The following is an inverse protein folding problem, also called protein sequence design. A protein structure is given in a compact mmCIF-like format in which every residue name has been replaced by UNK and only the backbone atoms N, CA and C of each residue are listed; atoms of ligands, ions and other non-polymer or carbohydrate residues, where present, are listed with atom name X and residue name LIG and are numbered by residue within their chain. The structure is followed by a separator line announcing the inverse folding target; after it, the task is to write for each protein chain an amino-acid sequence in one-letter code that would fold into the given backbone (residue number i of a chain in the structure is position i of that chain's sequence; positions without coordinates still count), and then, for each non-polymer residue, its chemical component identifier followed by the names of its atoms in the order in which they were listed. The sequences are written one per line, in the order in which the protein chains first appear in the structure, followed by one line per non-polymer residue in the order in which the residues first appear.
data_IF_145892408032
#
_entry.id   IF_145892408032
#
_cell.length_a   1.000
_cell.length_b   1.000
_cell.length_c   1.000
_cell.angle_alpha   90.00
_cell.angle_beta   90.00
_cell.angle_gamma   90.00
#
_symmetry.space_group_name_H-M   'P 1'
#
loop_
_entity.id
_entity.type
_entity.pdbx_description
1 polymer ?
#
# COMPACT_ATOMS: atom_id res chain seq x y z
N UNK A 1 19.02 -0.57 10.03
CA UNK A 1 18.93 0.32 9.60
C UNK A 1 18.20 1.45 10.19
N UNK A 2 18.75 2.97 9.95
CA UNK A 2 18.49 3.62 10.97
C UNK A 2 17.13 4.21 9.69
N UNK A 3 16.07 4.12 10.00
CA UNK A 3 15.05 4.61 8.98
C UNK A 3 13.79 4.96 9.89
N UNK A 4 13.12 6.05 9.45
CA UNK A 4 11.90 6.17 10.29
C UNK A 4 10.87 5.03 10.74
N UNK A 5 10.56 4.19 10.34
CA UNK A 5 9.54 2.73 9.92
C UNK A 5 10.67 1.75 11.41
N UNK A 6 11.78 1.70 11.68
CA UNK A 6 12.71 1.52 12.56
C UNK A 6 12.13 2.52 13.91
N UNK A 7 11.08 2.20 14.89
CA UNK A 7 10.73 2.79 15.88
C UNK A 7 10.98 1.90 17.15
N UNK A 8 11.39 0.98 17.43
CA UNK A 8 12.29 0.45 17.96
C UNK A 8 13.03 0.96 19.05
N UNK A 9 13.33 1.59 20.45
CA UNK A 9 14.16 2.73 20.72
C UNK A 9 14.11 4.21 20.79
N UNK A 10 13.04 4.38 19.97
CA UNK A 10 12.75 5.67 19.69
C UNK A 10 12.23 6.20 20.62
N UNK A 11 11.94 7.44 21.53
CA UNK A 11 10.90 7.85 22.61
C UNK A 11 9.79 8.86 21.87
N UNK A 12 8.97 9.05 22.71
CA UNK A 12 7.99 10.42 22.36
C UNK A 12 7.08 10.31 21.43
N UNK A 13 6.06 9.11 21.15
CA UNK A 13 5.41 8.63 20.20
C UNK A 13 3.82 8.75 21.48
N UNK A 14 4.46 8.71 23.01
CA UNK A 14 3.14 9.17 23.86
C UNK A 14 2.31 7.49 24.14
N UNK A 15 1.89 7.44 24.31
CA UNK A 15 1.01 5.96 24.75
C UNK A 15 -0.11 5.07 23.89
N UNK A 16 -0.29 4.03 23.38
CA UNK A 16 -0.51 3.38 22.70
C UNK A 16 -2.15 3.74 23.22
N UNK A 17 -2.83 4.15 22.22
CA UNK A 17 -4.14 4.21 22.22
C UNK A 17 -4.83 2.89 22.18
N UNK A 18 -5.63 1.94 22.92
CA UNK A 18 -6.71 1.05 22.24
C UNK A 18 -8.24 1.64 21.97
N UNK A 19 -8.24 1.28 21.02
CA UNK A 19 -9.51 1.23 20.46
C UNK A 19 -10.97 0.43 21.26
N UNK A 20 -11.91 0.89 22.05
CA UNK A 20 -12.49 -0.51 22.34
C UNK A 20 -13.62 -0.98 21.15
N UNK A 21 -13.47 -2.05 20.97
CA UNK A 21 -14.50 -2.72 19.88
C UNK A 21 -13.60 -2.13 18.32
N UNK A 22 -12.82 -2.37 18.17
CA UNK A 22 -11.78 -1.79 16.70
C UNK A 22 -12.56 -2.90 15.18
N UNK A 23 -13.05 -2.15 14.61
CA UNK A 23 -13.32 -2.55 13.49
C UNK A 23 -12.09 -3.49 12.49
N UNK A 24 -12.24 -4.76 12.05
CA UNK A 24 -11.47 -4.88 10.64
C UNK A 24 -11.23 -3.51 9.81
N UNK A 25 -12.01 -3.08 9.56
CA UNK A 25 -11.75 -2.06 8.65
C UNK A 25 -12.80 -0.43 9.24
N UNK A 26 -12.14 0.71 9.35
CA UNK A 26 -12.81 1.74 9.84
C UNK A 26 -13.21 2.11 8.43
N UNK A 27 -13.68 1.67 7.25
CA UNK A 27 -14.28 2.25 6.13
C UNK A 27 -13.77 1.09 4.87
N UNK A 28 -14.52 1.43 3.48
CA UNK A 28 -14.38 0.22 2.39
C UNK A 28 -13.35 0.82 1.70
N UNK A 29 -12.75 2.00 1.79
CA UNK A 29 -11.59 2.32 1.27
C UNK A 29 -10.49 1.51 1.54
N UNK A 30 -10.98 0.86 3.16
CA UNK A 30 -9.33 0.36 3.58
C UNK A 30 -9.43 -1.38 3.21
N UNK A 31 -10.90 -1.83 3.01
CA UNK A 31 -10.99 -3.42 2.45
C UNK A 31 -10.74 -3.59 1.10
N UNK A 32 -10.70 -2.03 0.09
CA UNK A 32 -10.70 -2.09 -1.03
C UNK A 32 -9.14 -2.11 -1.53
N UNK A 33 -8.29 -1.28 -0.18
CA UNK A 33 -6.80 -0.98 -0.31
C UNK A 33 -6.31 -2.59 0.12
N UNK A 34 -6.67 -3.34 0.91
CA UNK A 34 -6.07 -4.39 1.27
C UNK A 34 -6.47 -5.62 0.31
N UNK A 35 -7.58 -5.35 -0.27
CA UNK A 35 -7.69 -6.47 -1.69
C UNK A 35 -6.78 -6.25 -2.86
N UNK A 36 -7.02 -4.74 -3.25
CA UNK A 36 -6.25 -4.48 -4.27
C UNK A 36 -4.58 -4.90 -4.19
N UNK A 37 -3.85 -4.93 -2.87
CA UNK A 37 -2.53 -4.77 -2.15
C UNK A 37 -2.49 -6.40 -2.32
N UNK A 38 -3.08 -7.31 -2.27
CA UNK A 38 -3.10 -8.66 -1.98
C UNK A 38 -3.24 -9.12 -3.54
N UNK A 39 -4.78 -8.74 -4.35
CA UNK A 39 -4.58 -9.27 -5.72
C UNK A 39 -2.93 -8.66 -6.75
N UNK A 40 -2.27 -7.94 -6.32
CA UNK A 40 -1.49 -7.07 -6.64
C UNK A 40 0.17 -7.80 -6.45
N UNK A 41 0.27 -8.58 -5.54
CA UNK A 41 1.07 -9.28 -4.84
C UNK A 41 1.26 -10.20 -5.25
N UNK A 42 -0.21 -11.12 -5.82
CA UNK A 42 -0.15 -12.37 -6.15
C UNK A 42 -0.18 -12.30 -7.73
N UNK A 43 0.36 -10.82 -8.65
CA UNK A 43 0.77 -10.99 -9.91
C UNK A 43 2.61 -11.69 -10.55
N UNK A 44 3.11 -11.35 -8.84
CA UNK A 44 4.27 -11.58 -9.19
C UNK A 44 5.21 -10.71 -9.17
N UNK A 45 4.77 -9.65 -9.91
CA UNK A 45 5.87 -8.58 -9.91
C UNK A 45 6.93 -8.28 -9.26
N UNK A 46 6.84 -8.36 -7.43
CA UNK A 46 7.06 -8.04 -6.80
C UNK A 46 7.16 -8.95 -5.18
N UNK A 47 7.96 -9.11 -4.34
CA UNK A 47 8.18 -9.61 -3.19
C UNK A 47 7.78 -8.54 -2.22
N UNK A 48 7.36 -9.63 -1.15
CA UNK A 48 6.76 -9.29 0.26
C UNK A 48 8.20 -8.22 0.73
N UNK A 49 8.81 -8.46 0.74
CA UNK A 49 10.18 -7.37 0.82
C UNK A 49 9.97 -6.21 0.16
N UNK A 50 10.16 -6.64 -1.08
CA UNK A 50 9.80 -5.40 -2.20
C UNK A 50 8.61 -4.46 -1.70
N UNK A 51 7.61 -4.82 -1.33
CA UNK A 51 6.26 -4.57 -0.82
C UNK A 51 6.87 -3.44 0.47
N UNK A 52 7.08 -4.14 1.51
CA UNK A 52 7.97 -3.77 3.09
C UNK A 52 8.70 -2.18 2.18
N UNK A 53 9.73 -2.81 1.53
CA UNK A 53 10.67 -1.56 1.27
C UNK A 53 9.97 -0.27 0.46
N UNK A 54 8.46 -0.39 0.02
CA UNK A 54 8.08 0.14 -0.59
C UNK A 54 7.29 1.65 0.45
N UNK A 55 6.97 0.89 1.59
CA UNK A 55 5.73 1.92 2.52
C UNK A 55 7.45 2.41 3.41
N UNK A 56 8.19 1.55 3.85
CA UNK A 56 9.37 2.27 4.35
C UNK A 56 10.10 3.57 3.99
N UNK A 57 10.02 3.36 2.59
CA UNK A 57 10.54 4.08 1.32
C UNK A 57 9.30 6.00 1.29
N UNK A 58 8.56 5.79 2.21
CA UNK A 58 7.63 6.71 1.36
C UNK A 58 7.98 8.17 2.48
N UNK A 59 7.39 9.30 2.41
CA UNK A 59 7.74 10.49 3.06
C UNK A 59 7.87 10.42 4.45
N UNK A 60 8.47 11.02 5.36
CA UNK A 60 8.42 10.58 6.82
C UNK A 60 7.44 10.75 7.29
N UNK A 61 6.34 11.97 7.40
CA UNK A 61 4.93 12.21 7.67
C UNK A 61 3.83 11.27 7.04
N UNK A 62 3.74 10.96 5.72
CA UNK A 62 3.10 9.83 4.90
C UNK A 62 2.79 8.62 5.63
N UNK A 63 4.63 8.41 6.45
CA UNK A 63 4.60 7.13 7.47
C UNK A 63 3.90 7.36 8.83
N UNK A 64 4.19 8.27 9.32
CA UNK A 64 3.81 8.16 10.96
C UNK A 64 2.69 9.12 11.15
N UNK A 65 2.20 9.71 10.47
CA UNK A 65 0.82 10.63 10.36
C UNK A 65 -0.34 9.91 9.44
N UNK A 66 -0.14 8.98 8.85
CA UNK A 66 -1.68 8.46 8.01
C UNK A 66 -1.89 7.24 8.61
N UNK A 67 -3.15 7.38 8.48
CA UNK A 67 -3.63 5.62 9.12
C UNK A 67 -2.89 4.76 7.97
N UNK A 68 -3.19 3.56 8.74
CA UNK A 68 -2.33 1.97 8.27
C UNK A 68 -2.88 1.64 6.98
N UNK A 69 -3.57 2.05 6.10
CA UNK A 69 -4.11 1.20 4.85
C UNK A 69 -3.77 2.81 3.89
N UNK A 70 -3.55 4.09 4.15
CA UNK A 70 -2.86 4.66 3.47
C UNK A 70 -1.47 4.82 3.71
N UNK A 71 -0.69 4.55 4.12
CA UNK A 71 0.85 3.88 3.57
C UNK A 71 0.49 2.50 2.90
N UNK A 72 -0.03 1.48 3.15
CA UNK A 72 -0.23 0.95 2.12
C UNK A 72 -0.83 1.04 0.65
N UNK A 73 -1.62 2.38 0.36
CA UNK A 73 -2.48 2.91 -0.76
C UNK A 73 -1.03 3.35 -1.47
N UNK A 74 -0.39 4.23 -0.66
CA UNK A 74 0.33 5.40 -1.22
C UNK A 74 1.36 4.56 -1.75
N UNK A 75 2.22 3.22 -0.96
CA UNK A 75 3.40 2.46 -1.46
C UNK A 75 2.70 1.59 -2.35
N UNK A 76 1.70 1.28 -3.12
CA UNK A 76 1.09 0.15 -4.14
C UNK A 76 1.09 1.58 -5.52
N UNK A 77 0.74 2.63 -5.10
CA UNK A 77 0.88 3.93 -6.07
C UNK A 77 1.97 3.54 -6.40
N UNK A 78 3.01 3.90 -6.14
CA UNK A 78 4.51 3.88 -6.40
C UNK A 78 4.31 2.83 -6.86
N UNK A 79 4.52 1.42 -6.56
CA UNK A 79 4.97 0.17 -7.38
C UNK A 79 4.46 -0.01 -8.64
N UNK A 80 2.88 0.46 -8.59
CA UNK A 80 2.45 0.21 -10.16
C UNK A 80 3.17 1.60 -10.86
N UNK A 81 3.11 2.56 -10.56
CA UNK A 81 3.91 3.66 -11.57
C UNK A 81 5.38 3.21 -11.84
N UNK A 82 6.18 2.75 -11.23
CA UNK A 82 7.11 2.46 -10.92
C UNK A 82 7.52 1.07 -12.15
N UNK A 83 6.53 0.21 -12.05
CA UNK A 83 6.47 -1.15 -13.19
C UNK A 83 5.75 -0.76 -14.16
N UNK A 84 5.25 0.25 -14.68
CA UNK A 84 4.43 0.82 -16.16
C UNK A 84 2.84 0.31 -15.96
N UNK A 85 2.54 0.07 -14.93
CA UNK A 85 0.97 -0.79 -14.80
C UNK A 85 -0.01 0.46 -14.60
N UNK A 86 0.26 1.60 -14.21
CA UNK A 86 -0.74 2.61 -14.70
C UNK A 86 0.16 3.90 -14.62
N UNK A 87 -0.08 5.04 -15.21
CA UNK A 87 0.63 6.20 -15.14
C UNK A 87 0.35 7.30 -14.17
N UNK A 88 0.69 8.32 -13.71
CA UNK A 88 0.32 9.33 -12.78
C UNK A 88 -0.22 10.18 -13.53
N UNK A 89 -0.35 10.54 -14.22
CA UNK A 89 -1.89 10.89 -15.26
C UNK A 89 -3.26 10.23 -14.48
N UNK A 90 -3.04 8.68 -14.72
CA UNK A 90 -4.65 7.96 -14.83
C UNK A 90 -4.80 8.15 -13.37
N UNK A 91 -3.71 8.03 -12.62
CA UNK A 91 -3.89 8.27 -11.20
C UNK A 91 -4.33 9.22 -10.74
N UNK A 92 -4.16 10.41 -11.40
CA UNK A 92 -5.15 11.68 -11.34
C UNK A 92 -5.96 11.72 -11.69
N UNK A 93 -6.40 11.62 -12.88
CA UNK A 93 -8.19 11.37 -13.71
C UNK A 93 -8.58 10.49 -12.90
N UNK A 94 -8.30 9.10 -11.91
CA UNK A 94 -8.78 8.14 -11.62
C UNK A 94 -9.71 7.40 -12.56
N UNK A 95 -8.67 7.47 -13.76
CA UNK A 95 -9.53 6.45 -15.15
C UNK A 95 -8.76 6.05 -15.81
N UNK A 96 -8.66 4.84 -16.43
CA UNK A 96 -7.56 4.51 -17.06
C UNK A 96 -7.12 5.07 -18.69
N UNK A 97 -5.82 5.62 -19.09
CA UNK A 97 -6.26 6.75 -19.87
C UNK A 97 -4.81 5.44 -20.85
N UNK A 98 -4.61 4.61 -20.58
CA UNK A 98 -3.64 3.46 -21.75
C UNK A 98 -3.85 2.03 -21.34
N UNK A 99 -4.11 1.43 -22.55
CA UNK A 99 -4.54 -0.50 -22.52
C UNK A 99 -3.52 -1.08 -21.55
N UNK A 100 -4.54 -1.75 -21.32
CA UNK A 100 -4.14 -2.61 -19.74
C UNK A 100 -2.37 -3.37 -20.51
N UNK A 101 -1.69 -3.36 -19.62
CA UNK A 101 -0.17 -3.93 -19.95
C UNK A 101 -0.69 -5.36 -20.06
N UNK A 102 0.04 -6.00 -21.24
CA UNK A 102 0.07 -7.58 -21.32
C UNK A 102 1.15 -8.55 -20.45
N UNK A 103 0.27 -9.56 -20.44
CA UNK A 103 1.26 -11.01 -19.67
C UNK A 103 1.20 -10.56 -18.01
N UNK A 104 0.61 -9.93 -17.74
CA UNK A 104 0.54 -9.18 -15.89
C UNK A 104 -0.89 -10.58 -15.30
N UNK A 105 -0.45 -11.34 -14.20
CA UNK A 105 -1.34 -12.07 -13.63
C UNK A 105 -2.29 -11.42 -13.18
N UNK A 106 -2.99 -12.15 -13.25
CA UNK A 106 -4.81 -11.78 -12.91
C UNK A 106 -4.81 -13.18 -11.48
N UNK A 107 -5.38 -12.15 -10.31
CA UNK A 107 -5.80 -12.93 -9.07
C UNK A 107 -7.39 -13.25 -9.73
N UNK A 108 -7.85 -14.18 -9.59
CA UNK A 108 -8.91 -14.70 -9.60
C UNK A 108 -9.72 -15.15 -8.49
N UNK A 109 -11.18 -14.92 -8.08
CA UNK A 109 -11.82 -15.18 -7.15
C UNK A 109 -11.78 -16.39 -6.41
N UNK A 110 -11.94 -17.30 -7.30
CA UNK A 110 -11.78 -18.44 -7.11
C UNK A 110 -10.36 -19.31 -6.85
N UNK A 111 -9.29 -18.40 -6.26
CA UNK A 111 -7.63 -18.20 -6.55
C UNK A 111 -7.27 -17.94 -4.53
N UNK A 112 -8.54 -17.31 -3.89
CA UNK A 112 -8.05 -17.16 -3.36
C UNK A 112 -8.42 -18.10 -1.64
#
# INVERSE_FOLDING_TARGET
MNGLHDMGGQQGYGPVLIEAHEPLFHGEWERRALGVTVAMGASGLWNIDLARSARESLPPLDYVQGPYYAIWTKALQNMLIERGLITADELAQGQPLTPPVAGVRVLQAAQV
#
